data_IF_101044769739
#
_entry.id   IF_101044769739
#
_cell.length_a   1.000
_cell.length_b   1.000
_cell.length_c   1.000
_cell.angle_alpha   90.00
_cell.angle_beta   90.00
_cell.angle_gamma   90.00
#
_symmetry.space_group_name_H-M   'P 1'
#
loop_
_entity.id
_entity.type
_entity.pdbx_description
1 polymer ?
#
# COMPACT_ATOMS: atom_id res chain seq x y z
N UNK A 1 -0.36 13.32 5.17
CA UNK A 1 -1.13 11.54 5.56
C UNK A 1 0.24 10.99 4.76
N UNK A 2 0.90 9.89 5.20
CA UNK A 2 1.73 9.22 4.33
C UNK A 2 1.53 7.98 4.20
N UNK A 3 2.14 7.18 2.99
CA UNK A 3 2.00 6.06 3.10
C UNK A 3 2.87 4.91 2.37
N UNK A 4 3.02 3.77 2.98
CA UNK A 4 4.96 3.53 2.62
C UNK A 4 4.07 2.03 1.94
N UNK A 5 4.72 1.72 0.89
CA UNK A 5 4.22 0.41 0.23
C UNK A 5 5.48 -0.47 0.47
N UNK A 6 5.79 -1.66 0.51
CA UNK A 6 6.66 -2.52 0.10
C UNK A 6 5.76 -3.72 -0.69
N UNK A 7 6.49 -4.12 -1.70
CA UNK A 7 5.83 -5.05 -2.73
C UNK A 7 6.70 -6.34 -2.83
N UNK A 8 6.27 -7.17 -2.49
CA UNK A 8 6.88 -8.69 -2.54
C UNK A 8 6.06 -9.59 -3.63
N UNK A 9 6.82 -10.77 -4.55
CA UNK A 9 6.15 -11.82 -5.15
C UNK A 9 6.23 -12.69 -4.76
N UNK A 10 5.73 -14.31 -4.57
CA UNK A 10 6.24 -15.05 -3.81
C UNK A 10 6.46 -15.86 -5.27
N UNK A 11 7.50 -16.61 -4.43
CA UNK A 11 8.47 -17.53 -5.44
C UNK A 11 7.42 -18.93 -5.74
N UNK A 12 7.45 -19.85 -6.82
CA UNK A 12 6.81 -20.63 -7.28
C UNK A 12 6.48 -21.91 -6.10
N UNK A 13 5.62 -22.21 -5.43
CA UNK A 13 5.88 -23.73 -4.47
C UNK A 13 6.39 -23.39 -3.12
N UNK A 14 6.29 -21.89 -3.42
CA UNK A 14 6.12 -21.48 -1.84
C UNK A 14 5.17 -20.56 -1.07
N UNK A 15 4.60 -20.84 -1.00
CA UNK A 15 3.38 -19.98 -0.44
C UNK A 15 3.06 -19.97 0.81
N UNK A 16 3.08 -21.18 1.39
CA UNK A 16 3.53 -21.46 3.16
C UNK A 16 4.40 -20.62 3.24
N UNK A 17 5.56 -20.56 3.57
CA UNK A 17 6.86 -19.70 3.55
C UNK A 17 6.64 -18.66 3.08
N UNK A 18 5.70 -17.77 2.18
CA UNK A 18 6.29 -16.72 1.85
C UNK A 18 5.01 -16.15 2.77
N UNK A 19 3.69 -16.81 3.18
CA UNK A 19 2.92 -16.14 4.21
C UNK A 19 3.19 -16.09 5.68
N UNK A 20 4.09 -17.19 5.43
CA UNK A 20 4.53 -16.90 7.26
C UNK A 20 5.34 -15.90 7.51
N UNK A 21 6.73 -15.82 6.52
CA UNK A 21 7.67 -14.58 6.24
C UNK A 21 6.48 -13.57 6.19
N UNK A 22 5.59 -12.34 5.39
CA UNK A 22 4.86 -11.78 5.18
C UNK A 22 4.21 -11.75 6.61
N UNK A 23 3.25 -12.35 7.45
CA UNK A 23 2.55 -12.38 8.47
C UNK A 23 3.58 -12.14 9.50
N UNK A 24 5.02 -12.74 9.87
CA UNK A 24 6.19 -12.31 10.46
C UNK A 24 6.16 -10.71 10.79
N UNK A 25 6.13 -10.05 9.28
CA UNK A 25 6.98 -8.75 9.34
C UNK A 25 5.68 -7.66 9.32
N UNK A 26 4.51 -8.13 8.76
CA UNK A 26 3.60 -7.44 10.04
C UNK A 26 3.24 -7.36 11.24
N UNK A 27 3.17 -8.67 12.15
CA UNK A 27 3.36 -8.60 13.35
C UNK A 27 4.71 -7.64 13.90
N UNK A 28 5.62 -8.58 13.36
CA UNK A 28 6.60 -6.47 13.94
C UNK A 28 6.05 -5.83 13.98
N UNK A 29 5.97 -4.89 12.53
CA UNK A 29 5.57 -3.73 12.15
C UNK A 29 4.44 -3.38 13.38
N UNK A 30 3.38 -4.34 13.61
CA UNK A 30 2.27 -3.63 14.30
C UNK A 30 2.54 -3.58 16.38
N UNK A 31 3.29 -4.29 16.65
CA UNK A 31 4.18 -4.94 17.99
C UNK A 31 5.10 -2.99 17.86
N UNK A 32 5.31 -2.80 16.94
CA UNK A 32 5.89 -1.19 17.22
C UNK A 32 5.35 -0.08 16.61
N UNK A 33 3.80 0.13 16.98
CA UNK A 33 2.61 0.56 17.04
C UNK A 33 2.81 1.38 15.62
N UNK A 34 2.97 0.77 14.44
CA UNK A 34 2.74 1.17 12.79
C UNK A 34 1.64 0.55 12.61
N UNK A 35 0.56 1.07 11.97
CA UNK A 35 -0.76 0.96 11.46
C UNK A 35 -0.19 0.17 10.27
N UNK A 36 -0.34 -1.09 9.96
CA UNK A 36 0.43 -1.59 8.67
C UNK A 36 -0.84 -2.92 8.15
N UNK A 37 -1.02 -2.78 6.97
CA UNK A 37 -1.74 -4.47 6.83
C UNK A 37 -1.24 -4.82 5.25
N UNK A 38 -1.93 -6.25 5.05
CA UNK A 38 -1.42 -6.88 3.74
C UNK A 38 -2.61 -6.78 2.95
N UNK A 39 -2.27 -6.68 1.27
CA UNK A 39 -3.27 -6.51 0.40
C UNK A 39 -2.25 -7.61 -0.90
N UNK A 40 -3.45 -8.64 -1.11
CA UNK A 40 -2.88 -9.54 -2.28
C UNK A 40 -3.56 -8.63 -3.57
N UNK A 41 -2.77 -9.13 -4.55
CA UNK A 41 -3.15 -8.50 -6.05
C UNK A 41 -3.83 -9.80 -6.48
N UNK A 42 -5.06 -9.40 -6.93
CA UNK A 42 -5.82 -11.08 -7.15
C UNK A 42 -6.21 -10.84 -9.22
N UNK A 43 -5.80 -9.38 -9.40
CA UNK A 43 -6.17 -9.33 -10.86
C UNK A 43 -5.32 -8.38 -11.65
N UNK A 44 -5.31 -8.08 -12.79
CA UNK A 44 -4.67 -7.19 -13.23
C UNK A 44 -2.78 -7.30 -13.55
N UNK A 45 -1.90 -6.46 -13.74
CA UNK A 45 -0.61 -6.53 -14.54
C UNK A 45 0.20 -7.03 -13.27
N UNK A 46 -0.57 -7.00 -11.80
CA UNK A 46 0.11 -7.16 -10.58
C UNK A 46 -0.24 -8.33 -9.77
N UNK A 47 -0.79 -9.12 -10.32
CA UNK A 47 -1.52 -10.47 -10.13
C UNK A 47 -1.15 -11.54 -9.13
N UNK A 48 0.12 -11.65 -8.86
CA UNK A 48 1.14 -12.03 -8.08
C UNK A 48 1.82 -11.45 -6.16
N UNK A 49 1.65 -10.20 -6.74
CA UNK A 49 2.30 -9.17 -6.12
C UNK A 49 1.72 -9.62 -4.60
N UNK A 50 2.08 -9.17 -3.64
CA UNK A 50 1.88 -8.81 -2.21
C UNK A 50 1.89 -7.36 -1.89
N UNK A 51 0.98 -6.62 -1.14
CA UNK A 51 1.89 -5.58 -0.66
C UNK A 51 1.44 -5.35 0.92
N UNK A 52 2.32 -4.98 1.06
CA UNK A 52 2.75 -4.54 3.00
C UNK A 52 2.35 -3.00 3.02
N UNK A 53 1.51 -2.19 3.26
CA UNK A 53 0.73 -0.91 2.97
C UNK A 53 0.86 -0.36 4.53
N UNK A 54 2.08 0.66 5.12
CA UNK A 54 1.66 1.30 6.12
C UNK A 54 1.71 2.68 6.22
N UNK A 55 0.58 3.29 7.33
CA UNK A 55 0.39 4.57 7.50
C UNK A 55 0.33 5.35 8.22
N UNK A 56 1.35 6.80 7.70
CA UNK A 56 1.87 7.49 9.18
C UNK A 56 0.79 9.27 8.60
N UNK A 57 0.58 9.86 9.77
CA UNK A 57 0.20 10.63 9.64
C UNK A 57 1.01 12.13 8.94
N UNK A 58 2.11 12.00 9.33
CA UNK A 58 3.19 12.58 8.49
C UNK A 58 4.53 12.05 8.34
N UNK A 59 5.21 13.13 7.44
CA UNK A 59 7.03 12.16 7.24
C UNK A 59 7.73 12.39 8.59
N UNK A 60 7.26 12.96 9.04
CA UNK A 60 8.43 13.02 10.28
C UNK A 60 7.70 11.75 11.20
N UNK A 61 6.49 11.87 11.12
CA UNK A 61 5.98 10.10 12.09
C UNK A 61 6.57 8.83 11.12
N UNK A 62 6.91 8.94 9.87
CA UNK A 62 6.91 8.26 9.29
C UNK A 62 8.70 7.75 9.65
N UNK A 63 9.24 8.70 9.35
CA UNK A 63 11.01 9.18 9.43
C UNK A 63 11.29 8.11 11.22
N UNK A 64 10.49 9.00 12.49
CA UNK A 64 10.76 8.36 13.37
C UNK A 64 10.22 6.96 13.85
N UNK A 65 9.18 6.61 13.30
CA UNK A 65 8.84 5.08 13.32
C UNK A 65 10.17 4.21 12.47
N UNK A 66 10.54 4.61 11.35
CA UNK A 66 10.82 3.74 10.84
C UNK A 66 13.16 3.88 11.36
N UNK A 67 13.20 4.79 11.72
CA UNK A 67 14.24 4.95 12.77
C UNK A 67 14.27 3.93 13.92
N UNK A 68 13.04 4.41 14.66
CA UNK A 68 12.53 3.28 16.00
C UNK A 68 12.62 1.51 15.73
N UNK A 69 12.32 1.38 14.40
CA UNK A 69 11.98 -0.06 14.04
C UNK A 69 13.14 -0.60 13.24
N UNK A 70 14.04 -0.02 13.41
CA UNK A 70 15.63 -0.41 12.65
C UNK A 70 16.70 -0.33 13.95
N UNK A 71 16.03 0.17 15.28
CA UNK A 71 16.90 -0.05 16.08
C UNK A 71 16.71 -1.62 17.21
N UNK A 72 14.83 -2.18 16.62
CA UNK A 72 14.64 -3.18 16.75
C UNK A 72 15.34 -4.52 16.60
N UNK A 73 16.03 -5.07 17.22
CA UNK A 73 17.12 -6.48 16.94
C UNK A 73 16.03 -7.47 16.11
N UNK A 74 14.65 -7.77 16.63
CA UNK A 74 13.73 -8.02 16.06
C UNK A 74 13.34 -8.24 14.65
N UNK A 75 13.07 -6.47 14.41
CA UNK A 75 12.82 -6.41 13.01
C UNK A 75 14.15 -6.50 12.18
N UNK A 76 15.23 -6.39 12.83
CA UNK A 76 16.69 -6.74 11.84
C UNK A 76 16.69 -8.58 11.53
N UNK A 77 16.18 -8.82 12.57
CA UNK A 77 16.38 -10.20 12.11
C UNK A 77 14.73 -11.17 11.58
N UNK A 78 14.21 -10.03 11.40
CA UNK A 78 12.74 -10.33 10.23
C UNK A 78 13.34 -10.15 9.09
N UNK A 79 13.91 -8.86 9.29
CA UNK A 79 14.49 -8.09 7.83
C UNK A 79 15.30 -8.64 6.95
N UNK A 80 16.32 -9.63 7.71
CA UNK A 80 17.35 -10.40 7.51
C UNK A 80 16.66 -11.77 6.99
N UNK A 81 15.41 -12.17 7.45
CA UNK A 81 14.40 -13.37 7.43
C UNK A 81 14.28 -13.50 5.66
N UNK A 82 13.89 -11.68 5.44
CA UNK A 82 13.06 -11.75 3.78
C UNK A 82 14.13 -12.00 3.00
N UNK A 83 15.02 -11.28 3.46
CA UNK A 83 17.01 -11.62 2.27
C UNK A 83 16.98 -13.48 2.05
N UNK A 84 17.30 -13.99 2.84
CA UNK A 84 17.82 -15.05 3.34
C UNK A 84 16.38 -16.33 2.53
N UNK A 85 14.98 -15.94 3.01
CA UNK A 85 14.03 -16.75 2.21
C UNK A 85 14.24 -16.98 0.63
N UNK A 86 14.03 -18.60 0.43
CA UNK A 86 13.73 -18.54 -1.09
C UNK A 86 12.29 -18.37 -1.49
N UNK A 87 11.26 -18.14 -0.67
CA UNK A 87 9.91 -17.81 -1.20
C UNK A 87 9.90 -16.51 -1.32
N UNK A 88 10.58 -15.37 -0.87
CA UNK A 88 10.29 -14.23 -1.15
C UNK A 88 11.63 -13.32 -1.85
N UNK A 89 10.70 -12.45 -3.10
CA UNK A 89 11.54 -11.94 -3.97
C UNK A 89 10.74 -9.97 -3.52
N UNK A 90 11.55 -9.05 -3.22
CA UNK A 90 11.77 -8.03 -3.11
C UNK A 90 10.94 -7.51 -4.68
N UNK A 91 10.15 -6.77 -4.74
CA UNK A 91 9.82 -6.26 -5.95
C UNK A 91 9.89 -4.63 -6.39
N UNK A 92 8.99 -3.99 -5.54
CA UNK A 92 9.74 -2.49 -5.31
C UNK A 92 9.01 -1.99 -3.88
N UNK A 93 9.55 -0.71 -3.67
CA UNK A 93 8.95 0.10 -1.95
C UNK A 93 8.42 1.39 -2.93
N UNK A 94 7.35 1.81 -2.79
CA UNK A 94 7.15 3.54 -2.82
C UNK A 94 7.01 4.10 -1.54
N UNK A 95 6.74 5.78 -1.48
CA UNK A 95 5.80 6.07 -0.32
C UNK A 95 4.91 6.92 -1.12
N UNK A 96 3.91 6.95 -1.07
CA UNK A 96 2.72 8.14 -1.03
C UNK A 96 2.45 9.06 -0.35
N UNK A 97 2.33 10.38 -0.91
CA UNK A 97 1.36 11.58 0.13
C UNK A 97 -0.13 11.48 -0.20
N UNK A 98 -0.71 11.20 0.42
CA UNK A 98 -2.39 11.46 0.40
C UNK A 98 -2.96 13.33 0.10
N UNK A 99 -3.79 13.16 -0.94
CA UNK A 99 -3.97 14.50 -1.74
C UNK A 99 -5.09 15.34 -0.56
N UNK A 100 -4.98 16.18 -0.41
CA UNK A 100 -5.85 17.15 0.53
C UNK A 100 -8.08 16.44 -0.14
N UNK A 101 -8.16 16.01 0.73
CA UNK A 101 -9.71 15.52 0.48
C UNK A 101 -9.97 14.31 0.33
N UNK A 102 -8.37 13.41 0.25
CA UNK A 102 -9.29 11.90 0.67
C UNK A 102 -8.34 11.28 1.36
N UNK A 103 -8.48 11.44 2.52
CA UNK A 103 -7.72 10.99 3.97
C UNK A 103 -8.49 10.32 4.47
N UNK A 104 -9.87 9.85 3.79
CA UNK A 104 -10.81 8.70 4.60
C UNK A 104 -9.70 7.59 4.39
N UNK A 105 -9.75 6.69 5.74
CA UNK A 105 -9.11 5.73 5.85
C UNK A 105 -9.82 4.74 5.77
N UNK A 106 -9.34 3.66 4.37
CA UNK A 106 -9.92 2.39 4.29
C UNK A 106 -9.15 1.69 5.44
N UNK A 107 -9.63 -0.17 6.21
CA UNK A 107 -9.08 -1.08 6.14
C UNK A 107 -7.97 -1.40 5.71
N UNK A 108 -6.60 -1.41 6.07
CA UNK A 108 -5.59 -1.43 5.34
C UNK A 108 -5.78 -3.25 5.81
N UNK A 109 -6.50 -4.39 6.13
CA UNK A 109 -6.35 -5.74 6.23
C UNK A 109 -7.96 -6.14 5.63
N UNK A 110 -8.72 -5.48 5.65
CA UNK A 110 -10.22 -6.16 5.28
C UNK A 110 -10.72 -5.53 3.97
N UNK A 111 -11.82 -6.01 3.37
CA UNK A 111 -12.30 -5.78 2.39
C UNK A 111 -11.19 -5.91 0.95
N UNK A 112 -12.21 -5.61 -0.03
CA UNK A 112 -11.32 -5.27 -1.52
C UNK A 112 -11.21 -4.30 -1.72
N UNK A 113 -10.03 -3.82 -2.69
CA UNK A 113 -9.77 -2.53 -3.08
C UNK A 113 -9.32 -2.95 -4.88
N UNK A 114 -10.12 -2.10 -5.12
CA UNK A 114 -9.15 -1.34 -6.73
C UNK A 114 -8.44 0.18 -6.72
N UNK A 115 -7.25 -0.48 -7.46
CA UNK A 115 -6.10 0.36 -7.45
C UNK A 115 -5.93 1.23 -8.69
N UNK A 116 -5.40 2.32 -8.86
CA UNK A 116 -5.84 2.76 -10.41
C UNK A 116 -4.39 3.63 -10.48
N UNK A 117 -3.31 3.89 -11.33
CA UNK A 117 -2.54 4.54 -11.15
C UNK A 117 -2.43 4.86 -12.79
N UNK A 118 -2.12 6.67 -12.57
CA UNK A 118 -2.79 7.55 -13.68
C UNK A 118 -0.65 8.09 -13.48
N UNK A 119 -0.40 8.46 -15.16
CA UNK A 119 1.10 9.40 -15.17
C UNK A 119 -0.05 10.29 -15.74
N UNK A 120 0.18 11.61 -15.05
CA UNK A 120 -0.51 12.85 -16.00
C UNK A 120 -0.09 13.30 -16.81
N UNK A 121 -0.27 13.58 -18.36
CA UNK A 121 0.07 13.99 -18.90
C UNK A 121 0.59 16.00 -18.40
N UNK A 122 1.85 16.41 -19.20
CA UNK A 122 2.49 17.47 -18.80
C UNK A 122 1.39 18.57 -19.03
N UNK A 123 1.06 19.58 -17.82
CA UNK A 123 0.10 20.71 -18.03
C UNK A 123 -1.57 20.23 -17.63
N UNK A 124 -1.55 18.44 -17.49
CA UNK A 124 -2.88 18.54 -17.37
C UNK A 124 -3.40 17.77 -15.80
N UNK A 125 -2.14 18.00 -14.57
CA UNK A 125 -2.08 17.48 -13.44
C UNK A 125 -3.34 18.11 -12.62
N UNK A 126 -4.22 19.40 -13.00
CA UNK A 126 -5.30 19.74 -12.70
C UNK A 126 -6.50 19.08 -13.20
N UNK A 127 -6.52 18.71 -14.15
CA UNK A 127 -7.83 17.79 -14.82
C UNK A 127 -7.72 16.53 -14.21
N UNK A 128 -6.69 15.53 -14.50
CA UNK A 128 -6.59 14.76 -13.15
C UNK A 128 -7.04 14.82 -11.60
N UNK A 129 -6.86 15.87 -11.45
CA UNK A 129 -7.06 15.76 -9.50
C UNK A 129 -8.53 15.91 -9.73
N UNK A 130 -8.87 16.85 -10.46
CA UNK A 130 -10.78 17.36 -10.78
C UNK A 130 -11.65 16.28 -11.18
N UNK A 131 -10.87 15.18 -11.81
CA UNK A 131 -11.52 13.85 -12.42
C UNK A 131 -11.69 13.13 -11.35
N UNK A 132 -10.76 13.33 -10.37
CA UNK A 132 -10.35 12.19 -8.87
C UNK A 132 -11.66 12.49 -8.14
N UNK A 133 -11.65 13.76 -8.07
CA UNK A 133 -12.48 14.51 -7.24
C UNK A 133 -14.58 14.01 -7.53
N UNK A 134 -14.73 14.16 -8.66
CA UNK A 134 -15.97 13.74 -9.40
C UNK A 134 -16.20 12.24 -9.26
N UNK A 135 -15.22 11.53 -9.46
CA UNK A 135 -14.90 10.28 -9.28
C UNK A 135 -15.06 9.67 -7.85
N UNK A 136 -14.67 10.22 -7.05
CA UNK A 136 -15.14 10.40 -5.81
C UNK A 136 -16.74 10.07 -5.18
N UNK A 137 -17.24 11.03 -5.83
CA UNK A 137 -18.53 11.46 -5.45
C UNK A 137 -19.19 10.08 -6.29
N UNK A 138 -19.27 10.10 -7.37
CA UNK A 138 -19.75 8.81 -7.96
C UNK A 138 -19.78 7.38 -7.23
N UNK A 139 -18.45 7.10 -6.50
CA UNK A 139 -17.51 6.14 -5.96
C UNK A 139 -18.53 5.89 -5.26
N UNK A 140 -18.24 6.84 -4.27
CA UNK A 140 -18.97 6.67 -2.80
C UNK A 140 -20.83 6.83 -2.57
N UNK A 141 -21.19 6.86 -3.80
CA UNK A 141 -22.68 7.09 -4.01
C UNK A 141 -23.12 5.71 -4.62
N UNK A 142 -21.87 4.89 -5.07
CA UNK A 142 -22.54 3.58 -5.87
C UNK A 142 -21.74 2.56 -4.52
N UNK A 143 -21.82 2.76 -3.47
CA UNK A 143 -21.17 2.13 -2.61
C UNK A 143 -19.77 1.46 -1.77
N UNK A 144 -19.12 2.59 -2.29
CA UNK A 144 -17.42 2.35 -1.72
C UNK A 144 -17.55 2.74 -0.65
N UNK A 145 -17.10 2.13 0.45
CA UNK A 145 -16.75 2.22 1.64
C UNK A 145 -15.60 3.05 2.44
N UNK A 146 -14.30 3.46 1.03
CA UNK A 146 -13.72 4.79 1.68
C UNK A 146 -12.71 4.88 0.15
N UNK A 147 -12.55 6.53 -0.04
CA UNK A 147 -11.18 6.55 -1.39
C UNK A 147 -10.47 7.43 -0.87
N UNK A 148 -8.90 6.88 -1.57
CA UNK A 148 -8.06 7.41 -1.06
C UNK A 148 -7.11 7.91 -2.64
N UNK A 149 -6.77 8.66 -2.89
CA UNK A 149 -5.74 9.47 -4.07
C UNK A 149 -4.67 9.87 -3.29
N UNK A 150 -3.85 9.88 -3.79
CA UNK A 150 -2.08 9.90 -3.43
C UNK A 150 -1.37 10.39 -4.37
N UNK A 151 -0.20 10.95 -4.74
CA UNK A 151 0.90 10.99 -5.54
C UNK A 151 2.39 10.54 -5.16
N UNK A 152 2.68 9.49 -5.64
CA UNK A 152 3.58 8.69 -5.70
C UNK A 152 5.05 9.06 -5.36
N UNK A 153 5.57 8.81 -4.71
CA UNK A 153 7.24 9.10 -5.26
C UNK A 153 8.34 7.75 -4.48
N UNK A 154 8.72 7.90 -5.69
CA UNK A 154 9.99 6.69 -5.89
C UNK A 154 9.69 5.11 -6.24
N UNK A 155 10.00 4.32 -6.75
CA UNK A 155 9.78 2.94 -7.16
C UNK A 155 9.06 3.23 -8.44
N UNK A 156 9.18 1.95 -9.12
CA UNK A 156 8.12 2.22 -10.79
C UNK A 156 6.95 3.25 -10.86
N UNK A 157 6.61 3.45 -10.17
CA UNK A 157 5.37 4.48 -9.63
C UNK A 157 5.62 6.26 -9.33
N UNK A 158 6.51 6.30 -9.42
CA UNK A 158 7.33 7.63 -8.95
C UNK A 158 6.77 8.74 -9.73
N UNK A 159 6.06 9.55 -9.78
CA UNK A 159 5.69 10.58 -10.32
C UNK A 159 4.11 10.42 -10.98
N UNK A 160 3.75 9.36 -10.65
CA UNK A 160 2.33 8.88 -10.74
C UNK A 160 1.14 9.17 -9.87
N UNK A 161 0.12 9.42 -10.38
CA UNK A 161 -0.83 9.23 -9.01
C UNK A 161 -2.02 8.39 -8.81
N UNK A 162 -1.90 7.90 -7.66
CA UNK A 162 -3.25 6.54 -7.48
C UNK A 162 -4.40 7.10 -6.82
N UNK A 163 -5.03 6.12 -7.30
CA UNK A 163 -6.57 6.48 -6.77
C UNK A 163 -6.99 4.89 -6.45
N UNK A 164 -7.49 4.47 -5.10
CA UNK A 164 -7.75 3.63 -4.80
C UNK A 164 -9.68 3.63 -3.97
N UNK A 165 -10.00 2.72 -4.50
CA UNK A 165 -11.57 2.41 -4.03
C UNK A 165 -11.34 1.56 -3.10
N UNK A 166 -12.08 1.55 -2.08
CA UNK A 166 -12.13 0.37 -1.07
C UNK A 166 -13.92 0.21 -1.06
N UNK A 167 -14.45 -1.54 -0.89
CA UNK A 167 -15.12 -1.98 -1.44
C UNK A 167 -15.35 -3.30 0.30
N UNK A 168 -16.35 -3.55 0.93
CA UNK A 168 -16.16 -4.64 1.71
C UNK A 168 -16.23 -5.85 1.64
N UNK A 169 -16.61 -6.42 -0.16
CA UNK A 169 -16.42 -7.59 -0.35
C UNK A 169 -15.94 -7.37 -2.00
N UNK A 170 -16.03 -8.48 -2.52
CA UNK A 170 -16.35 -8.39 -3.93
C UNK A 170 -17.57 -8.45 -4.33
N UNK A 171 -18.49 -8.86 -3.93
CA UNK A 171 -20.11 -8.36 -4.54
C UNK A 171 -20.58 -7.32 -4.52
N UNK A 172 -19.53 -6.30 -3.30
CA UNK A 172 -19.83 -4.99 -3.31
C UNK A 172 -18.94 -3.97 -4.98
N UNK A 173 -18.25 -4.41 -4.97
CA UNK A 173 -17.63 -3.87 -6.14
C UNK A 173 -18.13 -4.21 -7.64
#
# INVERSE_FOLDING_TARGET
MIIASNIFSAQLGQADEFTSVMGNVLKVMLEHDIQAGIKVSVSGTSSTEVFINSVYPDMSTFAKATANLRQSQKWVDTYMSIGNSKATLPVDSFFAEVMDGFDEAPSLSEGVMMVNIWKPNPGRLSDLKTGMRIAKEMHMKHGASAIRAYQVYGGRFGGCYGYNVSFTDMAAM
#
